data_IF_940667398450
#
_entry.id   IF_940667398450
#
_cell.length_a   1.000
_cell.length_b   1.000
_cell.length_c   1.000
_cell.angle_alpha   90.00
_cell.angle_beta   90.00
_cell.angle_gamma   90.00
#
_symmetry.space_group_name_H-M   'P 1'
#
loop_
_entity.id
_entity.type
_entity.pdbx_description
1 polymer ?
#
# COMPACT_ATOMS: atom_id res chain seq x y z
N UNK A 1 14.34 16.55 0.39
CA UNK A 1 14.56 15.18 0.82
C UNK A 1 14.22 14.31 -0.99
N UNK A 2 14.43 13.27 -0.98
CA UNK A 2 14.69 12.49 -1.83
C UNK A 2 13.53 12.09 -3.13
N UNK A 3 13.93 12.47 -4.35
CA UNK A 3 13.38 12.46 -5.82
C UNK A 3 12.81 10.82 -5.68
N UNK A 4 11.73 10.65 -4.68
CA UNK A 4 11.24 9.25 -4.63
C UNK A 4 9.64 9.45 -5.22
N UNK A 5 9.49 8.69 -6.37
CA UNK A 5 8.84 8.16 -7.22
C UNK A 5 8.53 6.72 -7.05
N UNK A 6 7.10 6.54 -6.14
CA UNK A 6 6.78 5.79 -5.50
C UNK A 6 6.59 4.21 -7.07
N UNK A 7 7.17 3.36 -6.54
CA UNK A 7 7.18 1.84 -7.32
C UNK A 7 5.84 1.59 -8.07
N UNK A 8 5.51 2.49 -9.33
CA UNK A 8 4.03 2.03 -10.26
C UNK A 8 4.31 0.47 -10.44
N UNK A 9 3.19 -0.27 -10.33
CA UNK A 9 3.07 -1.75 -10.47
C UNK A 9 2.44 -1.83 -12.04
N UNK A 10 3.80 -2.22 -12.62
CA UNK A 10 3.47 -2.94 -14.42
C UNK A 10 1.72 -3.53 -14.65
N UNK A 11 1.54 -3.29 -15.55
CA UNK A 11 0.02 -4.11 -15.57
C UNK A 11 0.14 -5.78 -15.59
N UNK A 12 1.67 -6.00 -15.91
CA UNK A 12 2.01 -7.58 -16.59
C UNK A 12 1.92 -8.03 -14.81
N UNK A 13 2.58 -7.01 -14.10
CA UNK A 13 2.77 -7.54 -12.15
C UNK A 13 1.06 -7.54 -11.87
N UNK A 14 0.43 -6.58 -11.88
CA UNK A 14 -0.72 -6.34 -11.62
C UNK A 14 -2.14 -7.48 -11.86
N UNK A 15 -1.62 -8.27 -13.21
CA UNK A 15 -2.46 -8.93 -13.92
C UNK A 15 -1.96 -10.45 -13.04
N UNK A 16 -0.73 -10.87 -12.99
CA UNK A 16 0.06 -11.68 -12.27
C UNK A 16 -0.64 -11.69 -11.04
N UNK A 17 -0.66 -10.69 -9.83
CA UNK A 17 -1.36 -10.69 -8.69
C UNK A 17 -2.38 -11.03 -8.59
N UNK A 18 -3.38 -10.45 -9.64
CA UNK A 18 -4.64 -10.72 -9.47
C UNK A 18 -5.15 -12.22 -10.29
N UNK A 19 -4.47 -13.27 -10.62
CA UNK A 19 -4.48 -14.30 -11.16
C UNK A 19 -3.98 -14.96 -9.90
N UNK A 20 -2.77 -14.85 -9.10
CA UNK A 20 -2.35 -15.48 -8.23
C UNK A 20 -3.40 -15.32 -7.02
N UNK A 21 -4.21 -14.88 -6.86
CA UNK A 21 -5.10 -14.48 -5.86
C UNK A 21 -6.41 -14.97 -6.17
N UNK A 22 -6.70 -15.08 -7.32
CA UNK A 22 -7.63 -15.83 -7.88
C UNK A 22 -7.56 -17.34 -7.63
N UNK A 23 -6.51 -17.95 -7.98
CA UNK A 23 -5.58 -19.48 -7.99
C UNK A 23 -6.00 -19.87 -6.55
N UNK A 24 -5.45 -18.67 -5.59
CA UNK A 24 -5.55 -18.75 -3.83
C UNK A 24 -6.78 -19.36 -3.29
N UNK A 25 -7.38 -18.13 -3.94
CA UNK A 25 -9.43 -18.13 -3.43
C UNK A 25 -9.83 -19.31 -4.32
N UNK A 26 -9.32 -19.61 -5.21
CA UNK A 26 -10.02 -21.33 -5.74
C UNK A 26 -9.42 -22.33 -5.35
N UNK A 27 -8.19 -22.54 -4.97
CA UNK A 27 -7.88 -23.63 -3.50
C UNK A 27 -8.29 -23.52 -2.80
N UNK A 28 -8.52 -22.59 -2.09
CA UNK A 28 -9.27 -22.18 -0.53
C UNK A 28 -10.43 -22.59 -0.13
N UNK A 29 -11.37 -22.37 -1.17
CA UNK A 29 -12.54 -22.59 -1.91
C UNK A 29 -13.00 -24.04 -1.85
N UNK A 30 -12.46 -24.46 -2.92
CA UNK A 30 -12.25 -26.27 -3.44
C UNK A 30 -11.40 -26.90 -3.02
N UNK A 31 -10.65 -27.17 -1.99
CA UNK A 31 -9.62 -28.14 -1.80
C UNK A 31 -10.10 -28.01 0.12
N UNK A 32 -9.97 -26.61 0.05
CA UNK A 32 -9.73 -26.62 1.86
C UNK A 32 -11.43 -26.40 2.72
N UNK A 33 -12.32 -25.69 2.13
CA UNK A 33 -13.94 -25.06 2.54
C UNK A 33 -13.78 -24.70 3.57
N UNK A 34 -12.29 -23.66 3.73
CA UNK A 34 -12.49 -22.38 4.80
C UNK A 34 -12.23 -21.23 3.89
N UNK A 35 -12.74 -20.17 3.90
CA UNK A 35 -12.62 -18.60 3.00
C UNK A 35 -10.80 -17.88 3.92
N UNK A 36 -11.31 -18.50 4.96
CA UNK A 36 -10.70 -17.33 6.18
C UNK A 36 -8.67 -17.13 6.24
N UNK A 37 -8.45 -18.48 5.95
CA UNK A 37 -7.12 -18.80 5.34
C UNK A 37 -6.69 -17.69 4.59
N UNK A 38 -7.32 -17.14 3.04
CA UNK A 38 -6.76 -16.42 2.31
C UNK A 38 -6.87 -14.48 2.96
N UNK A 39 -8.02 -14.59 2.93
CA UNK A 39 -8.17 -13.20 3.68
C UNK A 39 -7.68 -12.45 5.09
N UNK A 40 -6.94 -13.24 6.29
CA UNK A 40 -6.40 -13.13 7.28
C UNK A 40 -4.66 -12.22 6.50
N UNK A 41 -4.37 -13.07 5.51
CA UNK A 41 -2.90 -12.52 5.55
C UNK A 41 -3.22 -11.52 3.85
N UNK A 42 -4.08 -11.62 3.58
CA UNK A 42 -4.50 -10.79 2.58
C UNK A 42 -4.66 -9.14 3.25
N UNK A 43 -5.78 -8.74 4.34
CA UNK A 43 -5.66 -8.40 4.66
C UNK A 43 -4.39 -7.76 6.20
N UNK A 44 -3.72 -8.17 6.74
CA UNK A 44 -2.59 -7.89 7.03
C UNK A 44 -1.74 -6.94 6.04
N UNK A 45 -1.32 -7.48 4.77
CA UNK A 45 -0.77 -7.23 4.01
C UNK A 45 -0.98 -5.65 3.76
N UNK A 46 -2.56 -5.46 3.66
CA UNK A 46 -3.43 -4.21 2.93
C UNK A 46 -3.11 -3.28 4.31
N UNK A 47 -3.20 -3.81 5.39
CA UNK A 47 -2.89 -2.80 7.16
C UNK A 47 -1.81 -2.51 7.03
N UNK A 48 -0.41 -3.39 6.14
CA UNK A 48 0.75 -2.73 6.55
C UNK A 48 1.20 -1.65 5.37
N UNK A 49 0.48 -1.74 3.89
CA UNK A 49 0.48 -0.56 3.34
C UNK A 49 -0.37 0.35 3.49
N UNK A 50 -1.78 0.44 4.24
CA UNK A 50 -2.30 1.93 4.31
C UNK A 50 -1.34 2.27 5.80
N UNK A 51 -0.78 1.63 6.48
CA UNK A 51 -0.09 2.34 7.53
C UNK A 51 0.96 2.69 6.97
N UNK A 52 1.94 2.39 6.34
CA UNK A 52 3.20 2.92 5.52
C UNK A 52 2.37 3.90 4.91
N UNK A 53 1.53 4.22 3.91
CA UNK A 53 0.85 4.87 3.66
C UNK A 53 0.69 6.50 3.83
N UNK A 54 -0.21 6.02 5.10
CA UNK A 54 -0.48 7.12 6.45
C UNK A 54 0.58 7.82 7.29
N UNK A 55 2.05 7.38 7.70
CA UNK A 55 3.12 7.60 8.09
C UNK A 55 3.93 9.04 6.63
N UNK A 56 4.12 8.13 5.22
CA UNK A 56 4.38 8.75 4.34
C UNK A 56 3.54 10.02 4.34
N UNK A 57 2.13 10.29 3.93
CA UNK A 57 0.68 11.81 4.16
C UNK A 57 1.46 12.48 5.17
N UNK A 58 1.46 11.59 6.45
CA UNK A 58 2.27 12.71 7.99
C UNK A 58 3.41 13.87 7.59
N UNK A 59 4.43 12.78 7.15
CA UNK A 59 5.55 13.33 6.95
C UNK A 59 5.46 14.80 5.48
N UNK A 60 4.90 14.17 4.45
CA UNK A 60 4.27 15.01 3.62
C UNK A 60 3.59 16.69 4.11
N UNK A 61 3.01 16.59 4.84
CA UNK A 61 1.87 17.22 5.38
C UNK A 61 3.13 17.87 6.49
N UNK A 62 3.86 17.73 7.20
CA UNK A 62 5.06 18.01 8.19
C UNK A 62 5.57 18.84 7.37
N UNK A 63 6.41 18.62 6.23
CA UNK A 63 7.27 19.17 5.12
C UNK A 63 6.48 20.35 4.46
N UNK A 64 5.20 20.30 4.12
CA UNK A 64 4.71 21.26 3.29
C UNK A 64 4.92 22.29 4.53
N UNK A 65 3.99 22.13 5.94
CA UNK A 65 3.96 23.23 6.81
C UNK A 65 4.99 24.04 7.17
N UNK A 66 6.40 23.16 7.59
CA UNK A 66 7.87 23.76 7.61
C UNK A 66 7.88 24.45 6.38
N UNK A 67 8.05 23.95 5.31
CA UNK A 67 7.92 25.45 3.75
C UNK A 67 7.29 26.38 4.33
N UNK A 68 5.78 26.24 4.81
CA UNK A 68 5.50 27.76 4.79
C UNK A 68 6.04 28.33 5.84
N UNK A 69 6.58 27.56 7.14
CA UNK A 69 7.06 28.45 8.15
C UNK A 69 8.07 29.19 7.61
N UNK A 70 8.82 28.48 7.18
CA UNK A 70 10.38 28.95 6.28
C UNK A 70 9.97 30.54 5.47
N UNK A 71 8.81 29.85 4.71
CA UNK A 71 8.59 31.33 3.64
C UNK A 71 8.07 32.75 4.49
N UNK A 72 7.51 32.11 5.67
CA UNK A 72 6.70 33.42 6.41
C UNK A 72 7.81 34.29 7.65
N UNK A 73 9.02 33.52 7.58
CA UNK A 73 9.99 34.05 8.22
C UNK A 73 11.03 34.68 7.39
N UNK A 74 10.95 34.93 6.36
CA UNK A 74 12.08 35.54 5.50
C UNK A 74 11.58 37.03 4.76
N UNK A 75 10.22 36.71 5.77
CA UNK A 75 9.45 38.36 5.25
C UNK A 75 9.67 39.40 6.79
#
# INVERSE_FOLDING_TARGET
MSDWSPPTLSRGQLAGIVVGLLAVAAYSLVIVGQLLLVVVPAAAILAVYLTWRFIVAVEAIADALQRLAADKTDE
#
